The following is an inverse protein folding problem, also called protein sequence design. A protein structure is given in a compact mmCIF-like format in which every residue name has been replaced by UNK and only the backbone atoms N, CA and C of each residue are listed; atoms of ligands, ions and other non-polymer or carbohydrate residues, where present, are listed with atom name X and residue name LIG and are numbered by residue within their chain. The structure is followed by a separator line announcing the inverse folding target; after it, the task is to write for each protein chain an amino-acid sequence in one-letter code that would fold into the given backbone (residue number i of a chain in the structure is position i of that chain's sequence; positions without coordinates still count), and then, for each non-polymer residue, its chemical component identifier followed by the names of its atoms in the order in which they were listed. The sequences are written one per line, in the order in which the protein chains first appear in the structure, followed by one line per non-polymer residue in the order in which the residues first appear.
data_IF_489072679289
#
_entry.id   IF_489072679289
#
_cell.length_a   1.000
_cell.length_b   1.000
_cell.length_c   1.000
_cell.angle_alpha   90.00
_cell.angle_beta   90.00
_cell.angle_gamma   90.00
#
_symmetry.space_group_name_H-M   'P 1'
#
loop_
_entity.id
_entity.type
_entity.pdbx_description
1 polymer ?
#
# COMPACT_ATOMS: atom_id res chain seq x y z
N UNK A 1 10.29 -11.82 9.62
CA UNK A 1 10.34 -11.24 8.46
C UNK A 1 8.70 -10.34 8.54
N UNK A 2 8.84 -9.63 7.97
CA UNK A 2 7.36 -8.46 7.99
C UNK A 2 6.50 -8.74 6.60
N UNK A 3 5.69 -9.55 7.19
CA UNK A 3 4.86 -9.87 5.72
C UNK A 3 3.59 -8.92 5.31
N UNK A 4 4.10 -8.50 4.03
CA UNK A 4 2.59 -7.52 3.68
C UNK A 4 1.43 -8.14 3.39
N UNK A 5 0.53 -8.49 3.74
CA UNK A 5 -0.66 -9.06 3.14
C UNK A 5 -1.71 -8.52 2.19
N UNK A 6 -1.42 -8.83 1.39
CA UNK A 6 -2.22 -8.38 0.02
C UNK A 6 -3.89 -9.55 0.56
N UNK A 7 -4.65 -8.29 0.86
CA UNK A 7 -5.91 -8.86 1.42
C UNK A 7 -6.75 -8.98 0.05
N UNK A 8 -6.53 -9.94 -0.74
CA UNK A 8 -7.65 -10.01 -1.93
C UNK A 8 -8.26 -11.35 -1.10
N UNK A 9 -9.76 -10.53 -1.28
CA UNK A 9 -10.77 -11.91 -0.66
C UNK A 9 -10.80 -12.83 -2.19
N UNK A 10 -10.91 -13.89 -1.61
CA UNK A 10 -11.57 -14.78 -3.01
C UNK A 10 -12.68 -14.59 -4.17
N UNK A 11 -13.09 -14.25 -4.70
CA UNK A 11 -14.14 -14.31 -5.56
C UNK A 11 -14.89 -15.20 -4.93
N UNK A 12 -15.02 -16.36 -4.21
CA UNK A 12 -16.41 -17.00 -3.59
C UNK A 12 -16.49 -16.66 -2.44
N UNK A 13 -15.72 -15.26 -2.23
CA UNK A 13 -15.99 -15.15 -0.52
C UNK A 13 -17.00 -14.10 -0.67
N UNK A 14 -18.32 -14.06 -0.41
CA UNK A 14 -19.33 -13.74 -0.46
C UNK A 14 -19.34 -12.46 0.94
N UNK A 15 -19.91 -11.02 0.66
CA UNK A 15 -20.75 -10.42 2.35
C UNK A 15 -21.65 -11.16 2.85
N UNK A 16 -22.28 -10.20 3.60
CA UNK A 16 -23.50 -10.57 4.08
C UNK A 16 -24.77 -10.34 3.28
N UNK A 17 -24.47 -9.83 1.94
CA UNK A 17 -25.49 -9.32 1.24
C UNK A 17 -25.18 -10.69 0.28
N UNK A 18 -24.43 -11.53 0.38
CA UNK A 18 -24.50 -12.99 -0.57
C UNK A 18 -23.95 -12.70 -2.04
N UNK A 19 -22.90 -11.06 -2.07
CA UNK A 19 -22.14 -10.91 -3.44
C UNK A 19 -20.86 -10.45 -2.95
N UNK A 20 -19.96 -10.62 -3.73
CA UNK A 20 -18.45 -10.50 -4.07
C UNK A 20 -18.17 -9.08 -3.17
N UNK A 21 -16.84 -9.21 -2.37
CA UNK A 21 -16.70 -8.05 -1.81
C UNK A 21 -16.37 -7.15 -2.71
N UNK A 22 -16.63 -5.56 -2.99
CA UNK A 22 -16.35 -5.16 -3.78
C UNK A 22 -14.40 -4.47 -3.09
N UNK A 23 -14.31 -3.95 -4.54
CA UNK A 23 -12.54 -3.26 -3.64
C UNK A 23 -12.59 -2.75 -2.50
N UNK A 24 -13.37 -1.31 -2.53
CA UNK A 24 -13.34 -0.45 -1.23
C UNK A 24 -13.78 -1.15 -0.14
N UNK A 25 -14.62 -2.20 -0.05
CA UNK A 25 -15.11 -3.00 1.35
C UNK A 25 -13.63 -3.80 1.70
N UNK A 26 -13.29 -4.55 0.92
CA UNK A 26 -11.76 -5.21 1.01
C UNK A 26 -10.82 -4.46 1.79
N UNK A 27 -10.91 -2.75 1.18
CA UNK A 27 -9.71 -2.23 1.87
C UNK A 27 -10.36 -1.74 3.56
N UNK A 28 -11.47 -1.35 3.59
CA UNK A 28 -12.34 -1.46 4.92
C UNK A 28 -11.66 -2.41 5.74
N UNK A 29 -12.04 -3.52 5.20
CA UNK A 29 -12.11 -5.16 6.12
C UNK A 29 -10.29 -5.38 6.78
N UNK A 30 -9.42 -4.68 5.61
CA UNK A 30 -7.94 -5.00 5.92
C UNK A 30 -7.45 -3.78 6.81
N UNK A 31 -7.95 -2.63 6.42
CA UNK A 31 -7.57 -1.55 7.82
C UNK A 31 -8.06 -1.64 9.13
N UNK A 32 -9.49 -2.13 9.19
CA UNK A 32 -9.57 -2.39 10.21
C UNK A 32 -8.82 -3.47 11.36
N UNK A 33 -8.42 -4.77 10.21
CA UNK A 33 -7.99 -6.04 10.62
C UNK A 33 -6.56 -5.39 11.28
N UNK A 34 -5.95 -4.68 10.17
CA UNK A 34 -4.90 -4.63 10.40
C UNK A 34 -4.24 -2.96 10.12
N UNK A 35 -4.66 -1.70 10.76
CA UNK A 35 -4.38 -0.92 10.67
C UNK A 35 -3.24 -0.16 10.48
N UNK A 36 -3.11 0.30 9.33
CA UNK A 36 -1.80 1.01 8.66
C UNK A 36 -0.68 0.19 8.20
N UNK A 37 -1.02 -1.03 8.24
CA UNK A 37 -0.33 -1.98 7.55
C UNK A 37 -0.91 -2.71 6.06
N UNK A 38 -1.92 -2.37 5.18
CA UNK A 38 -2.35 -2.23 4.43
C UNK A 38 -1.76 -1.30 2.98
N UNK A 39 -0.31 -2.21 2.69
CA UNK A 39 0.32 -1.55 1.34
C UNK A 39 -0.64 -1.71 0.22
N UNK A 40 -0.98 -0.65 -0.38
CA UNK A 40 -1.56 -0.59 -1.63
C UNK A 40 -0.38 -0.31 -2.61
N UNK A 41 -0.46 -1.53 -3.71
CA UNK A 41 0.71 -1.25 -4.91
C UNK A 41 -0.23 -0.28 -5.98
N UNK A 42 -1.18 0.70 -5.30
CA UNK A 42 -2.16 1.45 -6.51
C UNK A 42 -1.00 3.04 -6.59
N UNK A 43 -0.22 2.93 -5.61
CA UNK A 43 1.27 4.03 -6.28
C UNK A 43 2.12 3.72 -7.21
N UNK A 44 1.73 3.77 -8.10
CA UNK A 44 2.70 3.09 -9.11
C UNK A 44 4.47 3.76 -9.38
N UNK A 45 4.34 5.35 -9.07
CA UNK A 45 5.28 6.02 -9.04
C UNK A 45 5.59 6.22 -7.85
N UNK A 46 7.07 6.87 -7.35
CA UNK A 46 7.50 7.15 -6.08
C UNK A 46 6.85 8.72 -6.23
N UNK A 47 6.58 9.66 -7.10
CA UNK A 47 5.92 10.59 -6.78
C UNK A 47 4.28 10.80 -6.02
N UNK A 48 4.02 10.23 -6.77
CA UNK A 48 2.45 9.12 -6.30
C UNK A 48 2.39 8.79 -4.71
N UNK A 49 3.43 8.09 -4.20
CA UNK A 49 3.47 7.45 -2.67
C UNK A 49 4.22 8.70 -2.07
N UNK A 50 4.86 9.73 -2.59
CA UNK A 50 5.47 10.75 -2.11
C UNK A 50 4.23 12.02 -1.35
N UNK A 51 3.50 12.10 -2.38
CA UNK A 51 2.33 12.96 -2.21
C UNK A 51 1.53 12.61 -1.09
N UNK A 52 0.90 11.16 -1.02
CA UNK A 52 -0.14 10.90 -0.32
C UNK A 52 0.47 10.35 1.46
N UNK A 53 2.18 9.96 1.16
CA UNK A 53 2.48 8.64 2.49
C UNK A 53 3.65 9.95 3.59
N UNK A 54 4.12 11.10 2.90
CA UNK A 54 5.16 11.87 3.06
C UNK A 54 4.07 13.23 3.40
N UNK A 55 4.81 13.84 4.58
CA UNK A 55 3.82 15.08 5.48
C UNK A 55 4.86 15.77 4.08
N UNK A 56 4.37 17.22 4.22
CA UNK A 56 4.93 18.09 3.18
C UNK A 56 6.54 18.65 3.70
N UNK A 57 6.05 18.58 5.19
CA UNK A 57 7.37 19.05 6.13
C UNK A 57 8.55 18.27 5.79
N UNK A 58 8.20 17.33 5.67
CA UNK A 58 9.61 15.73 5.36
C UNK A 58 9.48 15.56 4.16
N UNK A 59 8.92 16.19 2.78
CA UNK A 59 9.13 16.04 1.48
C UNK A 59 10.19 16.74 1.10
N UNK A 60 10.44 18.23 1.71
CA UNK A 60 12.16 18.51 1.89
C UNK A 60 12.89 17.66 2.29
N UNK A 61 13.12 16.70 3.33
CA UNK A 61 13.77 15.95 3.78
C UNK A 61 14.42 14.69 2.40
N UNK A 62 13.25 14.52 1.73
CA UNK A 62 13.89 13.04 0.55
C UNK A 62 14.87 13.35 0.17
N UNK A 63 15.70 12.21 -0.49
CA UNK A 63 16.65 11.83 -1.13
C UNK A 63 16.43 11.92 -2.33
N UNK A 64 17.76 12.88 -2.82
CA UNK A 64 16.76 12.78 -4.08
C UNK A 64 16.85 11.98 -5.30
N UNK A 65 16.12 11.58 -6.54
CA UNK A 65 15.74 10.15 -7.07
C UNK A 65 17.02 9.10 -7.23
N UNK A 66 18.04 9.60 -7.82
CA UNK A 66 19.60 9.24 -7.91
C UNK A 66 19.54 8.48 -6.67
N UNK A 67 19.73 9.13 -5.70
CA UNK A 67 20.44 8.39 -4.75
C UNK A 67 19.42 7.57 -3.89
N UNK A 68 18.21 7.80 -3.91
CA UNK A 68 16.98 6.81 -3.65
C UNK A 68 17.03 5.30 -4.64
N UNK A 69 17.63 5.38 -5.73
CA UNK A 69 18.05 4.05 -6.54
C UNK A 69 19.40 3.45 -5.98
N UNK A 70 19.85 3.99 -5.08
CA UNK A 70 21.23 3.68 -4.68
C UNK A 70 20.69 2.84 -3.42
N UNK A 71 19.30 2.67 -3.19
CA UNK A 71 19.05 1.84 -2.09
C UNK A 71 19.21 0.77 -1.89
N UNK A 72 20.46 -0.32 -1.26
CA UNK A 72 20.24 -1.30 -1.21
C UNK A 72 18.94 -2.42 -1.59
N UNK A 73 17.77 -1.91 -0.87
CA UNK A 73 16.63 -2.14 -1.16
C UNK A 73 16.04 -2.46 -2.25
N UNK A 74 16.43 -1.33 -2.66
CA UNK A 74 15.93 -1.14 -4.38
C UNK A 74 16.82 -1.60 -5.45
N UNK A 75 17.59 -2.49 -5.16
CA UNK A 75 18.41 -3.12 -6.16
C UNK A 75 18.31 -4.70 -6.25
N UNK A 76 16.98 -5.51 -5.03
CA UNK A 76 16.93 -6.38 -5.04
C UNK A 76 15.50 -6.90 -5.24
N UNK A 77 14.54 -5.59 -6.31
CA UNK A 77 12.97 -5.90 -6.82
C UNK A 77 13.04 -5.69 -8.05
#
# INVERSE_FOLDING_TARGET
VKICHLYLADESTLNAAGKPFSLEEQITLAEQAEPSRTQWTKYCTDAERIAHVVPKELQQKLLPPDERKKNPVSLTL
#
